data_IF_283540113930
#
_entry.id   IF_283540113930
#
_cell.length_a   1.000
_cell.length_b   1.000
_cell.length_c   1.000
_cell.angle_alpha   90.00
_cell.angle_beta   90.00
_cell.angle_gamma   90.00
#
_symmetry.space_group_name_H-M   'P 1'
#
loop_
_entity.id
_entity.type
_entity.pdbx_description
1 polymer ?
#
# COMPACT_ATOMS: atom_id res chain seq x y z
N UNK A 1 -15.33 23.84 -9.98
CA UNK A 1 -15.66 22.84 -9.26
C UNK A 1 -14.54 22.30 -8.32
N UNK A 2 -15.09 22.34 -6.59
CA UNK A 2 -13.60 21.72 -5.95
C UNK A 2 -14.32 20.18 -5.59
N UNK A 3 -13.68 19.49 -5.82
CA UNK A 3 -13.95 17.71 -5.40
C UNK A 3 -13.32 17.37 -4.13
N UNK A 4 -13.37 16.12 -3.66
CA UNK A 4 -13.17 15.56 -2.34
C UNK A 4 -13.27 16.33 -0.97
N UNK A 5 -14.17 16.35 -0.32
CA UNK A 5 -14.84 17.45 0.77
C UNK A 5 -13.83 17.38 2.16
N UNK A 6 -12.84 16.43 2.08
CA UNK A 6 -11.87 15.86 3.17
C UNK A 6 -12.86 15.05 4.26
N UNK A 7 -13.98 15.02 4.26
CA UNK A 7 -14.83 14.52 4.94
C UNK A 7 -14.33 13.15 5.26
N UNK A 8 -14.05 12.34 3.45
CA UNK A 8 -13.39 11.08 3.78
C UNK A 8 -12.12 10.68 3.99
N UNK A 9 -11.42 10.05 5.43
CA UNK A 9 -10.13 10.37 5.05
C UNK A 9 -9.00 8.92 4.86
N UNK A 10 -9.63 8.12 4.15
CA UNK A 10 -9.20 7.14 4.00
C UNK A 10 -8.40 7.11 2.75
N UNK A 11 -7.60 6.31 2.49
CA UNK A 11 -6.64 6.60 0.85
C UNK A 11 -7.06 5.07 0.08
N UNK A 12 -7.38 4.69 -1.22
CA UNK A 12 -7.47 3.23 -1.44
C UNK A 12 -5.77 2.58 -1.01
N UNK A 13 -6.02 1.17 -1.23
CA UNK A 13 -4.99 0.48 -1.42
C UNK A 13 -4.50 0.20 -2.58
N UNK A 14 -5.43 0.04 -3.68
CA UNK A 14 -4.70 0.40 -5.41
C UNK A 14 -4.83 1.86 -5.40
N UNK A 15 -5.22 3.04 -5.21
CA UNK A 15 -4.63 4.18 -5.33
C UNK A 15 -3.35 4.35 -4.65
N UNK A 16 -3.11 4.36 -4.11
CA UNK A 16 -1.55 4.21 -2.73
C UNK A 16 -0.23 3.46 -3.80
N UNK A 17 -0.97 2.34 -4.42
CA UNK A 17 -0.25 1.81 -5.28
C UNK A 17 0.22 2.23 -6.60
N UNK A 18 -0.95 2.47 -7.45
CA UNK A 18 -0.97 3.19 -8.78
C UNK A 18 -0.14 4.49 -8.71
N UNK A 19 -0.16 5.48 -7.64
CA UNK A 19 0.76 6.54 -7.16
C UNK A 19 1.95 6.39 -7.28
N UNK A 20 2.86 5.17 -6.34
CA UNK A 20 3.87 4.63 -6.51
C UNK A 20 4.40 4.58 -7.65
N UNK A 21 3.83 4.00 -8.81
CA UNK A 21 4.41 4.34 -10.15
C UNK A 21 4.63 5.68 -11.22
N UNK A 22 4.01 6.59 -10.26
CA UNK A 22 4.24 7.81 -11.17
C UNK A 22 5.04 8.51 -10.46
N UNK A 23 5.29 8.63 -8.77
CA UNK A 23 6.67 8.78 -8.18
C UNK A 23 7.56 8.60 -7.59
N UNK A 24 7.94 6.97 -7.89
CA UNK A 24 8.76 6.22 -7.25
C UNK A 24 10.32 7.09 -7.67
N UNK A 25 10.48 7.41 -8.99
CA UNK A 25 11.68 7.84 -9.51
C UNK A 25 12.32 9.46 -8.73
N UNK A 26 11.28 10.02 -8.27
CA UNK A 26 11.69 11.40 -7.37
C UNK A 26 12.02 11.02 -6.30
N UNK A 27 11.32 10.58 -5.51
CA UNK A 27 11.52 10.20 -3.86
C UNK A 27 11.31 8.91 -3.43
N UNK A 28 12.49 7.43 -3.97
CA UNK A 28 12.52 6.38 -3.92
C UNK A 28 12.41 6.25 -1.98
N UNK A 29 13.05 6.93 -1.35
CA UNK A 29 12.73 6.75 0.28
C UNK A 29 11.53 6.59 0.15
N UNK A 30 10.84 7.65 0.52
CA UNK A 30 9.35 8.10 0.26
C UNK A 30 8.68 6.89 -0.05
N UNK A 31 8.88 5.98 -1.36
CA UNK A 31 7.81 5.21 -1.87
C UNK A 31 8.21 3.64 -1.56
N UNK A 32 9.69 3.44 -0.64
CA UNK A 32 9.44 2.43 0.16
C UNK A 32 9.06 2.43 1.44
N UNK A 33 9.18 3.70 2.24
CA UNK A 33 8.15 3.88 3.21
C UNK A 33 6.68 3.82 3.12
N UNK A 34 6.29 4.25 2.11
CA UNK A 34 4.61 4.09 1.85
C UNK A 34 4.59 2.66 1.43
N UNK A 35 5.00 1.53 0.40
CA UNK A 35 5.11 0.04 0.21
C UNK A 35 5.01 -0.30 1.88
N UNK A 36 5.85 0.04 2.48
CA UNK A 36 5.79 -0.79 4.29
C UNK A 36 4.40 -0.63 4.38
N UNK A 37 3.69 0.53 4.44
CA UNK A 37 2.75 1.38 5.30
C UNK A 37 1.65 0.48 5.01
N UNK A 38 1.76 0.71 3.37
CA UNK A 38 -0.02 0.00 2.83
C UNK A 38 0.27 -1.89 2.84
N UNK A 39 1.11 -2.23 3.03
CA UNK A 39 1.32 -3.83 3.28
C UNK A 39 0.87 -4.20 4.67
N UNK A 40 0.79 -3.50 5.44
CA UNK A 40 0.85 -3.70 7.37
C UNK A 40 -0.77 -4.08 6.58
N UNK A 41 -1.71 -3.67 6.10
CA UNK A 41 -2.97 -3.83 5.90
C UNK A 41 -3.33 -4.89 4.98
N UNK A 42 -2.85 -5.70 4.85
CA UNK A 42 -2.85 -7.08 3.71
C UNK A 42 -2.72 -8.43 4.95
N UNK A 43 -3.57 -9.01 4.93
CA UNK A 43 -4.27 -9.90 5.65
C UNK A 43 -3.56 -11.31 5.68
N UNK A 44 -3.11 -12.27 6.02
CA UNK A 44 -3.15 -13.30 5.84
C UNK A 44 -3.04 -14.34 5.06
N UNK A 45 -4.32 -14.21 4.46
CA UNK A 45 -4.68 -15.17 3.57
C UNK A 45 -4.40 -14.50 2.53
N UNK A 46 -3.90 -13.13 2.44
CA UNK A 46 -3.40 -12.30 1.01
C UNK A 46 -4.38 -11.27 0.49
N UNK A 47 -5.85 -11.38 1.47
CA UNK A 47 -6.87 -10.19 0.77
C UNK A 47 -6.00 -8.86 1.10
N UNK A 48 -6.90 -7.75 1.40
CA UNK A 48 -6.16 -6.39 1.96
C UNK A 48 -7.71 -5.78 2.32
N UNK A 49 -7.81 -5.02 2.94
CA UNK A 49 -8.67 -4.19 3.40
C UNK A 49 -8.46 -2.41 1.93
N UNK A 50 -9.89 -2.45 1.97
CA UNK A 50 -9.38 -1.45 0.47
C UNK A 50 -9.35 -0.24 0.56
N UNK A 51 -9.63 0.42 1.61
CA UNK A 51 -9.35 1.50 2.35
C UNK A 51 -8.06 1.94 3.35
N UNK A 52 -7.45 2.56 3.54
CA UNK A 52 -6.46 2.64 4.89
C UNK A 52 -6.26 4.05 5.00
N UNK A 53 -6.28 4.10 6.44
CA UNK A 53 -6.14 5.83 7.18
C UNK A 53 -4.56 6.11 6.88
N UNK A 54 -4.39 6.81 6.58
CA UNK A 54 -2.75 7.25 6.33
C UNK A 54 -2.16 7.85 8.01
N UNK A 55 -3.22 8.39 8.53
CA UNK A 55 -2.43 9.32 10.06
C UNK A 55 -2.48 7.02 11.43
N UNK A 56 -3.28 6.66 10.76
CA UNK A 56 -3.68 5.44 12.07
C UNK A 56 -2.73 4.35 11.75
N UNK A 57 -2.79 4.38 10.27
CA UNK A 57 -2.10 3.18 9.60
C UNK A 57 -2.59 1.76 9.56
N UNK A 58 -4.16 1.86 9.85
CA UNK A 58 -5.17 1.28 10.01
C UNK A 58 -6.26 0.64 8.37
N UNK A 59 -6.02 -0.51 8.10
CA UNK A 59 -7.54 -0.82 7.29
C UNK A 59 -8.85 -0.21 8.04
N UNK A 60 -9.34 0.00 6.77
CA UNK A 60 -11.01 0.81 6.95
C UNK A 60 -11.75 -0.66 7.06
N UNK A 61 -12.36 -0.99 8.55
CA UNK A 61 -12.97 -2.49 8.66
C UNK A 61 -14.26 -2.18 8.16
N UNK A 62 -15.10 -0.61 7.94
CA UNK A 62 -16.65 -0.47 7.89
C UNK A 62 -16.70 -0.50 5.84
N UNK A 63 -15.39 -0.18 5.62
CA UNK A 63 -14.97 -0.36 3.81
C UNK A 63 -15.31 -1.56 3.55
N UNK A 64 -14.21 -2.64 4.56
CA UNK A 64 -14.49 -3.74 4.07
C UNK A 64 -13.52 -4.05 3.38
N UNK A 65 -13.03 -5.67 2.65
CA UNK A 65 -12.05 -5.78 1.51
C UNK A 65 -12.79 -6.37 0.47
N UNK A 66 -12.38 -7.57 -0.12
CA UNK A 66 -12.64 -8.63 -1.31
C UNK A 66 -13.17 -7.87 -2.77
N UNK A 67 -12.06 -6.36 -2.41
CA UNK A 67 -11.90 -6.67 -3.95
C UNK A 67 -10.94 -6.98 -4.43
N UNK A 68 -10.72 -8.06 -5.36
CA UNK A 68 -9.61 -9.63 -5.40
C UNK A 68 -8.44 -8.45 -6.44
N UNK A 69 -8.79 -7.51 -7.12
CA UNK A 69 -7.79 -6.59 -7.89
C UNK A 69 -6.60 -6.27 -6.80
N UNK A 70 -6.77 -5.81 -5.65
CA UNK A 70 -6.47 -5.31 -4.41
C UNK A 70 -4.74 -5.36 -4.10
N UNK A 71 -5.07 -6.75 -3.62
CA UNK A 71 -3.46 -7.66 -3.53
C UNK A 71 -2.63 -7.86 -4.32
N UNK A 72 -3.04 -7.65 -5.75
CA UNK A 72 -1.95 -7.52 -6.82
C UNK A 72 -1.11 -6.24 -7.13
N UNK A 73 -1.73 -5.02 -6.87
CA UNK A 73 -1.33 -3.77 -6.76
C UNK A 73 0.11 -3.73 -6.35
N UNK A 74 0.06 -4.11 -4.61
CA UNK A 74 1.16 -4.20 -3.83
C UNK A 74 2.14 -5.13 -4.89
N UNK A 75 2.55 -5.98 -5.18
CA UNK A 75 2.95 -6.72 -6.38
C UNK A 75 3.24 -5.72 -7.36
N UNK A 76 2.51 -4.95 -8.07
CA UNK A 76 2.97 -4.21 -9.20
C UNK A 76 3.65 -2.88 -8.49
N UNK A 77 3.72 -2.52 -7.63
CA UNK A 77 4.10 -1.30 -7.09
C UNK A 77 5.72 -1.37 -6.33
N UNK A 78 5.87 -2.90 -5.83
CA UNK A 78 6.98 -3.08 -4.96
C UNK A 78 8.17 -3.89 -6.23
N UNK A 79 7.35 -4.29 -7.31
CA UNK A 79 8.42 -4.58 -8.69
C UNK A 79 8.55 -3.47 -9.21
N UNK A 80 7.93 -2.20 -9.27
CA UNK A 80 7.99 -0.92 -9.90
C UNK A 80 9.60 -0.41 -8.88
N UNK A 81 8.97 0.01 -7.80
CA UNK A 81 10.56 0.18 -6.90
C UNK A 81 11.56 -0.38 -6.75
N UNK A 82 11.74 -1.96 -7.00
CA UNK A 82 13.15 -2.84 -7.19
C UNK A 82 13.54 -2.37 -8.69
N UNK A 83 12.54 -1.77 -9.51
CA UNK A 83 12.79 -1.80 -10.83
C UNK A 83 13.83 -0.69 -10.80
N UNK A 84 13.22 0.51 -10.58
CA UNK A 84 13.66 1.91 -10.49
C UNK A 84 15.11 1.86 -9.57
N UNK A 85 15.03 1.38 -8.63
CA UNK A 85 16.30 1.22 -7.10
C UNK A 85 17.33 0.61 -7.08
N UNK A 86 16.90 -0.76 -7.78
CA UNK A 86 17.56 -1.74 -8.06
C UNK A 86 17.86 -1.97 -6.21
N UNK A 87 16.89 -1.51 -4.96
CA UNK A 87 16.77 -2.11 -3.88
C UNK A 87 16.19 -3.57 -3.66
N UNK A 88 16.42 -4.75 -3.20
CA UNK A 88 16.15 -5.88 -2.96
C UNK A 88 15.43 -5.99 -1.43
N UNK A 89 16.12 -5.46 -0.50
CA UNK A 89 15.89 -5.22 1.02
C UNK A 89 14.28 -5.28 1.50
N UNK A 90 13.73 -4.58 0.28
CA UNK A 90 12.00 -4.56 1.05
C UNK A 90 11.31 -6.52 0.50
N UNK A 91 12.19 -7.01 0.03
CA UNK A 91 11.31 -8.43 -0.30
C UNK A 91 11.88 -9.36 1.27
N UNK A 92 12.97 -9.08 1.56
CA UNK A 92 13.25 -9.84 3.41
C UNK A 92 12.28 -9.10 4.06
N UNK A 93 11.76 -7.73 4.00
CA UNK A 93 11.07 -7.31 5.46
C UNK A 93 9.72 -7.69 5.04
N UNK A 94 9.17 -8.03 3.80
CA UNK A 94 7.86 -8.12 3.00
C UNK A 94 7.34 -9.88 3.60
N UNK A 95 8.70 -10.58 3.09
CA UNK A 95 8.82 -12.29 3.62
C UNK A 95 9.13 -12.54 5.08
N UNK A 96 10.04 -12.12 5.66
CA UNK A 96 10.26 -12.66 7.38
C UNK A 96 9.49 -11.77 8.07
N UNK A 97 8.26 -11.39 8.07
CA UNK A 97 7.16 -11.19 8.81
C UNK A 97 5.96 -11.43 8.49
N UNK A 98 4.93 -11.76 9.00
CA UNK A 98 3.59 -11.66 8.55
C UNK A 98 3.64 -10.02 9.61
N UNK A 99 3.50 -9.25 8.81
CA UNK A 99 3.25 -7.84 8.92
C UNK A 99 1.61 -7.49 9.52
N UNK A 100 1.17 -8.68 9.65
CA UNK A 100 -0.45 -8.68 9.79
C UNK A 100 -0.07 -8.56 11.69
N UNK A 101 -0.37 -7.15 12.08
CA UNK A 101 -0.97 -6.88 13.57
C UNK A 101 -1.79 -7.91 13.67
N UNK A 102 -1.29 -8.77 14.93
CA UNK A 102 -2.16 -9.31 15.67
C UNK A 102 -3.77 -8.86 16.34
#
# INVERSE_FOLDING_TARGET
LFYESGIGRGMGFRDSNQDLLGFVHMVPERARQRILDIAVVQLSDGSCYHQYQPLTKEGNKDMGGGFNDDPLWLIASTCAYIKETGDFSNLEILTSKPLCLS
#
